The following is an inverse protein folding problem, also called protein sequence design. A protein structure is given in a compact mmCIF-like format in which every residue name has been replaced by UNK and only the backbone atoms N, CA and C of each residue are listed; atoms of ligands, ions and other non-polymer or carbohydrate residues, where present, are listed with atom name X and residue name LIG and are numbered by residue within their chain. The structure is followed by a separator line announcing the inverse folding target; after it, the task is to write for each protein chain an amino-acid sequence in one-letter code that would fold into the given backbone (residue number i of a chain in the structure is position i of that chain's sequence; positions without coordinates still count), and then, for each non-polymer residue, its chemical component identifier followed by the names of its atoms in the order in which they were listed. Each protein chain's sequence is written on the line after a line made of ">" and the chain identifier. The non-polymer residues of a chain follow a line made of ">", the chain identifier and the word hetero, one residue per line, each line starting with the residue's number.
data_IF_942744895414
#
_entry.id   IF_942744895414
#
_cell.length_a   1.000
_cell.length_b   1.000
_cell.length_c   1.000
_cell.angle_alpha   90.00
_cell.angle_beta   90.00
_cell.angle_gamma   90.00
#
_symmetry.space_group_name_H-M   'P 1'
#
loop_
_entity.id
_entity.type
_entity.pdbx_description
1 polymer ?
#
# COMPACT_ATOMS: atom_id res chain seq x y z
N UNK A 1 -0.77 -23.14 -4.95
CA UNK A 1 -1.55 -23.66 -4.26
C UNK A 1 -2.13 -25.20 -4.60
N UNK A 2 -2.14 -25.53 -6.12
CA UNK A 2 -2.21 -26.82 -6.33
C UNK A 2 -3.81 -27.01 -6.80
N UNK A 3 -4.70 -25.82 -6.53
CA UNK A 3 -6.07 -25.94 -6.68
C UNK A 3 -6.64 -25.36 -8.39
N UNK A 4 -7.79 -26.16 -8.88
CA UNK A 4 -8.00 -25.72 -9.96
C UNK A 4 -9.07 -24.82 -10.26
N UNK A 5 -9.39 -24.20 -11.53
CA UNK A 5 -9.87 -22.76 -11.25
C UNK A 5 -11.24 -23.18 -10.86
N UNK A 6 -12.03 -23.90 -10.52
CA UNK A 6 -13.78 -23.71 -10.46
C UNK A 6 -13.19 -23.20 -8.81
N UNK A 7 -12.24 -24.41 -8.31
CA UNK A 7 -12.03 -24.18 -6.29
C UNK A 7 -11.50 -22.48 -6.31
N UNK A 8 -10.41 -22.16 -7.24
CA UNK A 8 -10.20 -20.89 -6.60
C UNK A 8 -11.03 -20.30 -6.97
N UNK A 9 -12.15 -20.10 -8.10
CA UNK A 9 -13.54 -19.18 -7.90
C UNK A 9 -14.06 -19.23 -7.02
N UNK A 10 -14.49 -20.69 -6.21
CA UNK A 10 -15.60 -20.46 -5.59
C UNK A 10 -14.51 -19.86 -4.07
N UNK A 11 -13.61 -20.05 -3.65
CA UNK A 11 -12.64 -19.69 -2.75
C UNK A 11 -12.85 -17.61 -2.61
N UNK A 12 -12.25 -17.22 -3.74
CA UNK A 12 -12.85 -16.00 -4.45
C UNK A 12 -13.97 -15.46 -3.57
N UNK A 13 -14.96 -15.87 -4.28
CA UNK A 13 -16.24 -15.77 -4.12
C UNK A 13 -16.78 -15.64 -2.71
N UNK A 14 -16.45 -16.48 -1.94
CA UNK A 14 -16.83 -17.04 -0.65
C UNK A 14 -15.98 -15.95 0.37
N UNK A 15 -14.53 -15.45 0.01
CA UNK A 15 -14.31 -14.11 0.69
C UNK A 15 -14.94 -13.28 0.54
N UNK A 16 -15.41 -12.92 -0.51
CA UNK A 16 -15.94 -11.44 -1.18
C UNK A 16 -17.50 -11.46 -0.62
N UNK A 17 -18.50 -12.85 -0.24
CA UNK A 17 -19.54 -12.88 0.89
C UNK A 17 -19.34 -12.73 1.96
N UNK A 18 -18.17 -12.79 2.73
CA UNK A 18 -17.65 -12.83 3.96
C UNK A 18 -17.19 -10.99 4.50
N UNK A 19 -16.34 -10.78 2.75
CA UNK A 19 -15.58 -9.16 3.33
C UNK A 19 -16.07 -9.25 2.09
N UNK A 20 -17.89 -8.24 1.86
CA UNK A 20 -17.98 -7.58 0.92
C UNK A 20 -17.49 -5.57 0.77
N UNK A 21 -16.85 -5.37 1.89
CA UNK A 21 -16.46 -4.70 1.85
C UNK A 21 -15.33 -3.95 0.83
N UNK A 22 -14.46 -4.99 0.92
CA UNK A 22 -13.17 -5.07 -0.16
C UNK A 22 -13.74 -4.54 -1.19
N UNK A 23 -14.60 -5.38 -1.71
CA UNK A 23 -14.92 -5.69 -2.68
C UNK A 23 -16.02 -4.04 -3.37
N UNK A 24 -17.02 -3.60 -2.37
CA UNK A 24 -17.35 -2.11 -2.67
C UNK A 24 -16.13 -0.98 -2.38
N UNK A 25 -15.12 -1.08 -1.81
CA UNK A 25 -14.33 0.19 -2.01
C UNK A 25 -13.23 0.17 -3.19
N UNK A 26 -12.73 -1.37 -3.73
CA UNK A 26 -12.22 -1.78 -4.92
C UNK A 26 -12.94 -1.29 -6.29
N UNK A 27 -14.22 -1.30 -6.55
CA UNK A 27 -14.88 -0.79 -7.52
C UNK A 27 -15.59 1.04 -6.81
N UNK A 28 -15.68 1.18 -5.60
CA UNK A 28 -15.63 2.44 -5.36
C UNK A 28 -14.36 3.28 -6.00
N UNK A 29 -12.96 2.73 -5.65
CA UNK A 29 -11.83 4.03 -5.81
C UNK A 29 -11.56 3.50 -7.54
N UNK A 30 -12.23 2.27 -8.28
CA UNK A 30 -11.99 2.43 -9.64
C UNK A 30 -12.82 3.44 -10.22
N UNK A 31 -13.90 3.50 -9.68
CA UNK A 31 -15.18 3.86 -10.76
C UNK A 31 -14.39 5.55 -10.41
N UNK A 32 -14.19 6.31 -9.60
CA UNK A 32 -13.22 7.32 -8.72
C UNK A 32 -12.18 7.85 -10.16
N UNK A 33 -11.36 6.73 -10.29
CA UNK A 33 -10.28 7.10 -11.63
C UNK A 33 -10.63 7.06 -12.74
N UNK A 34 -11.44 6.17 -13.20
CA UNK A 34 -12.44 5.61 -14.53
C UNK A 34 -13.33 6.91 -14.83
N UNK A 35 -13.75 7.75 -14.09
CA UNK A 35 -14.43 9.17 -14.25
C UNK A 35 -12.86 9.92 -15.28
N UNK A 36 -13.73 10.39 -16.44
CA UNK A 36 -12.62 11.53 -17.16
C UNK A 36 -12.66 12.69 -16.83
N UNK A 37 -13.51 13.12 -16.16
CA UNK A 37 -12.97 14.44 -15.16
C UNK A 37 -12.42 14.25 -13.74
N UNK A 38 -11.84 13.11 -13.07
CA UNK A 38 -11.25 13.51 -12.24
C UNK A 38 -9.31 13.35 -12.04
N UNK A 39 -9.09 13.93 -11.20
CA UNK A 39 -8.03 13.96 -10.77
C UNK A 39 -7.10 12.97 -11.52
N UNK A 40 -7.37 11.73 -11.72
CA UNK A 40 -6.78 10.54 -12.07
C UNK A 40 -5.76 9.89 -10.92
N UNK A 41 -6.01 10.83 -9.88
CA UNK A 41 -4.73 9.86 -8.71
C UNK A 41 -6.15 9.82 -6.99
N UNK A 42 -5.18 8.85 -6.28
CA UNK A 42 -5.89 8.72 -4.90
C UNK A 42 -4.97 9.31 -4.12
N UNK A 43 -5.38 9.57 -3.07
CA UNK A 43 -4.55 9.85 -1.90
C UNK A 43 -4.05 9.07 -0.75
N UNK A 44 -3.30 8.68 0.21
CA UNK A 44 -2.42 8.10 1.24
C UNK A 44 -3.08 8.41 2.26
N UNK A 45 -3.04 7.89 3.54
CA UNK A 45 -3.26 8.29 4.48
C UNK A 45 -2.55 9.61 4.72
N UNK A 46 -1.85 9.79 4.96
CA UNK A 46 -1.08 11.00 4.66
C UNK A 46 -1.37 12.65 3.77
N UNK A 47 -1.51 11.97 2.57
CA UNK A 47 -2.41 12.93 1.94
C UNK A 47 -1.76 12.79 0.32
N UNK A 48 -0.65 11.34 0.11
CA UNK A 48 0.18 11.40 -0.60
C UNK A 48 -0.76 11.09 -2.02
N UNK A 49 -0.38 11.80 -3.23
CA UNK A 49 -0.72 11.46 -4.05
C UNK A 49 -0.32 9.82 -4.83
N UNK A 50 -0.89 8.87 -5.01
CA UNK A 50 -0.83 8.10 -5.93
C UNK A 50 -1.59 8.00 -7.40
N UNK A 51 -0.98 8.53 -8.38
CA UNK A 51 -1.10 8.89 -9.85
C UNK A 51 -0.98 7.66 -10.87
N UNK A 52 -2.03 7.51 -11.73
CA UNK A 52 -2.69 7.16 -12.67
C UNK A 52 -2.67 7.93 -14.17
N UNK A 53 -1.61 7.99 -14.71
CA UNK A 53 -1.47 8.78 -15.83
C UNK A 53 -1.39 7.88 -16.98
N UNK A 54 -1.35 6.72 -16.98
CA UNK A 54 -1.29 5.90 -18.05
C UNK A 54 -2.53 5.35 -18.67
N UNK A 55 -2.59 5.44 -19.87
CA UNK A 55 -4.15 5.13 -20.65
C UNK A 55 -3.57 3.96 -22.18
N UNK A 56 -4.87 3.97 -22.01
CA UNK A 56 -4.45 2.20 -23.14
C UNK A 56 -5.83 2.00 -23.67
N UNK A 57 -6.06 1.81 -24.50
CA UNK A 57 -7.26 1.34 -25.37
C UNK A 57 -8.34 0.64 -24.59
N UNK A 58 -9.82 1.11 -24.62
CA UNK A 58 -10.85 0.60 -23.69
C UNK A 58 -11.30 -1.14 -24.24
N UNK A 59 -10.44 -1.55 -25.12
CA UNK A 59 -11.01 -2.78 -25.54
C UNK A 59 -10.20 -4.15 -24.51
N UNK A 60 -10.55 -5.57 -24.85
CA UNK A 60 -10.15 -6.51 -24.19
C UNK A 60 -8.59 -7.43 -24.85
N UNK A 61 -8.01 -6.35 -25.70
CA UNK A 61 -7.12 -6.81 -26.29
C UNK A 61 -5.37 -6.08 -24.91
N UNK A 62 -4.59 -7.06 -24.85
CA UNK A 62 -3.39 -6.19 -24.22
C UNK A 62 -2.57 -4.94 -25.12
N UNK A 63 -2.84 -4.06 -23.92
CA UNK A 63 -2.20 -2.88 -24.96
C UNK A 63 -1.22 -2.27 -24.23
N UNK A 64 -0.31 -1.37 -24.60
CA UNK A 64 1.02 -0.89 -23.87
C UNK A 64 0.24 0.18 -23.25
N UNK A 65 0.30 -0.22 -22.38
CA UNK A 65 -0.25 1.69 -21.77
C UNK A 65 1.13 2.70 -21.52
N UNK A 66 0.19 3.96 -21.69
CA UNK A 66 0.78 5.03 -22.50
C UNK A 66 0.83 6.12 -21.53
N UNK A 67 1.30 7.74 -21.74
CA UNK A 67 1.27 8.70 -21.66
C UNK A 67 -0.64 9.19 -22.60
N UNK A 68 -1.45 10.16 -22.00
CA UNK A 68 -2.54 10.17 -22.77
C UNK A 68 -1.93 10.65 -24.22
N UNK A 69 -1.21 11.60 -24.37
CA UNK A 69 -0.91 12.25 -25.77
C UNK A 69 -0.34 11.35 -26.80
N UNK A 70 0.51 10.04 -26.00
CA UNK A 70 1.24 9.24 -26.69
C UNK A 70 0.07 8.31 -27.05
N UNK A 71 -0.49 7.88 -26.46
CA UNK A 71 -2.01 7.20 -26.54
C UNK A 71 -3.01 7.19 -27.31
N UNK A 72 -2.98 8.67 -27.73
CA UNK A 72 -3.76 9.37 -29.05
C UNK A 72 -3.15 9.16 -30.25
N UNK A 73 -1.83 9.28 -30.24
CA UNK A 73 -1.02 9.40 -31.07
C UNK A 73 -0.62 8.22 -31.86
N UNK A 74 -1.02 7.01 -31.04
CA UNK A 74 -0.39 5.15 -31.57
C UNK A 74 -1.96 4.87 -31.87
N UNK A 75 -3.08 5.31 -31.22
CA UNK A 75 -4.02 4.60 -31.63
C UNK A 75 -5.27 5.51 -32.03
N UNK A 76 -5.18 6.95 -32.61
CA UNK A 76 -5.95 7.63 -32.81
C UNK A 76 -7.01 8.18 -32.72
N UNK A 77 -7.37 9.45 -32.55
CA UNK A 77 -8.53 10.63 -31.69
C UNK A 77 -9.62 10.11 -31.45
N UNK A 78 -10.29 9.09 -32.31
CA UNK A 78 -11.15 8.19 -32.04
C UNK A 78 -11.60 6.96 -31.40
N UNK A 79 -10.23 6.71 -30.69
CA UNK A 79 -10.12 5.62 -30.24
C UNK A 79 -10.63 5.81 -28.82
N UNK A 80 -11.62 5.31 -27.85
CA UNK A 80 -12.10 5.18 -26.81
C UNK A 80 -10.64 4.83 -25.56
N UNK A 81 -10.24 5.61 -25.10
CA UNK A 81 -8.79 5.52 -23.68
C UNK A 81 -10.00 5.43 -22.40
N UNK A 82 -9.07 4.29 -21.83
CA UNK A 82 -9.31 4.07 -20.70
C UNK A 82 -8.00 4.65 -19.42
N UNK A 83 -8.17 4.56 -18.38
CA UNK A 83 -6.69 4.75 -17.72
C UNK A 83 -6.13 3.50 -17.52
N UNK A 84 -4.99 3.05 -17.09
CA UNK A 84 -4.49 1.98 -17.50
C UNK A 84 -4.24 1.76 -15.62
N UNK A 85 -4.16 -0.13 -15.32
CA UNK A 85 -3.62 -0.35 -14.04
C UNK A 85 -5.07 0.29 -13.21
N UNK A 86 -6.11 1.03 -13.07
CA UNK A 86 -6.98 1.46 -12.05
C UNK A 86 -7.51 -0.06 -10.96
N UNK A 87 -7.43 -1.10 -11.39
CA UNK A 87 -7.90 -2.29 -10.87
C UNK A 87 -6.87 -2.85 -9.62
N UNK A 88 -5.65 -2.00 -10.03
CA UNK A 88 -4.43 -1.75 -8.47
C UNK A 88 -4.76 -1.07 -7.49
N UNK A 89 -5.77 0.19 -7.84
CA UNK A 89 -5.51 1.35 -7.01
C UNK A 89 -5.89 1.13 -5.52
N UNK A 90 -6.64 -0.16 -5.06
CA UNK A 90 -7.09 -0.35 -3.66
C UNK A 90 -5.70 -1.07 -3.00
N UNK A 91 -5.01 -1.63 -3.99
CA UNK A 91 -3.68 -2.12 -3.17
C UNK A 91 -2.69 -0.70 -3.11
N UNK A 92 -2.38 -0.12 -4.27
CA UNK A 92 -1.51 0.91 -3.64
C UNK A 92 -2.04 2.01 -3.14
N UNK A 93 -3.64 2.17 -2.69
CA UNK A 93 -3.86 3.12 -1.67
C UNK A 93 -2.93 2.49 -0.46
N UNK A 94 -3.50 1.18 0.16
CA UNK A 94 -3.19 0.38 1.10
C UNK A 94 -1.45 0.26 1.46
N UNK A 95 -1.35 -0.35 0.23
CA UNK A 95 0.83 0.16 0.65
C UNK A 95 1.20 1.47 0.87
N UNK A 96 0.42 2.86 -0.28
CA UNK A 96 0.95 3.65 0.26
C UNK A 96 0.49 4.07 1.58
N UNK A 97 -0.53 3.78 2.03
CA UNK A 97 -0.66 4.24 3.28
C UNK A 97 0.15 3.54 4.47
N UNK A 98 0.50 2.47 4.47
CA UNK A 98 1.29 1.31 5.14
C UNK A 98 2.50 2.30 4.69
N UNK A 99 2.91 2.82 3.69
CA UNK A 99 4.55 3.72 3.54
C UNK A 99 4.20 4.76 4.46
N UNK A 100 3.54 5.45 4.54
CA UNK A 100 2.91 6.85 5.47
C UNK A 100 2.97 6.69 6.95
N UNK A 101 2.85 4.82 7.31
CA UNK A 101 2.81 5.08 8.57
C UNK A 101 4.38 4.68 9.39
N UNK A 102 5.06 4.03 8.54
CA UNK A 102 6.73 4.02 8.68
C UNK A 102 7.64 4.97 8.75
N UNK A 103 6.94 5.84 7.65
CA UNK A 103 8.08 7.19 7.71
C UNK A 103 7.38 8.00 8.84
N UNK A 104 5.95 8.35 9.34
CA UNK A 104 6.25 9.00 10.46
C UNK A 104 6.54 8.04 11.55
N UNK A 105 6.60 6.59 11.64
CA UNK A 105 7.14 5.94 12.94
C UNK A 105 8.47 6.69 12.74
N UNK A 106 9.72 6.51 11.59
CA UNK A 106 11.09 7.06 11.59
C UNK A 106 10.99 8.48 12.06
N UNK A 107 10.19 9.30 11.26
CA UNK A 107 10.49 10.94 11.91
C UNK A 107 10.55 10.76 13.41
N UNK A 108 9.10 10.03 14.20
CA UNK A 108 9.23 10.44 15.16
C UNK A 108 9.99 9.45 16.60
N UNK A 109 10.74 8.56 16.16
CA UNK A 109 11.83 8.14 16.72
C UNK A 109 13.55 9.02 17.06
N UNK A 110 12.87 9.69 15.50
CA UNK A 110 14.47 10.40 15.56
C UNK A 110 14.00 11.86 16.08
N UNK A 111 12.85 12.18 16.38
CA UNK A 111 12.84 13.42 16.85
C UNK A 111 12.82 13.04 18.38
N UNK A 112 12.57 11.90 19.21
CA UNK A 112 12.78 11.34 19.83
C UNK A 112 14.50 11.18 20.82
N UNK A 113 14.87 11.11 19.72
CA UNK A 113 16.59 11.28 19.95
C UNK A 113 16.88 9.87 19.45
N UNK A 114 16.28 8.90 18.63
CA UNK A 114 16.79 7.76 18.11
C UNK A 114 17.07 7.52 16.86
N UNK A 115 18.39 7.10 16.43
CA UNK A 115 18.78 7.12 14.80
C UNK A 115 18.42 5.44 14.74
N UNK A 116 17.47 5.95 13.78
CA UNK A 116 17.79 3.97 12.70
C UNK A 116 18.53 3.84 12.15
N UNK A 117 18.96 2.12 12.35
CA UNK A 117 19.89 2.09 11.39
C UNK A 117 19.79 1.82 10.43
N UNK A 118 18.69 0.92 10.46
CA UNK A 118 18.56 0.48 9.07
C UNK A 118 16.52 0.19 9.11
N UNK A 119 16.03 0.04 7.70
CA UNK A 119 14.64 0.25 7.45
C UNK A 119 14.66 -1.22 6.24
N UNK A 120 14.04 -1.48 6.90
CA UNK A 120 13.08 -3.13 5.66
C UNK A 120 11.59 -3.34 5.79
N UNK A 121 11.21 -2.64 4.11
CA UNK A 121 9.87 -2.73 4.76
C UNK A 121 9.24 -1.87 5.90
N UNK A 122 8.51 -3.14 6.54
CA UNK A 122 8.23 -2.03 7.71
C UNK A 122 8.49 -2.23 8.87
N UNK A 123 9.67 -2.74 9.11
CA UNK A 123 11.18 -2.91 10.09
C UNK A 123 11.71 -1.65 10.20
N UNK A 124 11.87 -1.64 11.78
CA UNK A 124 13.17 -0.64 11.79
C UNK A 124 13.99 -1.41 12.57
N UNK A 125 15.17 -1.14 12.22
CA UNK A 125 16.64 -1.79 13.51
C UNK A 125 17.06 -0.50 14.07
N UNK A 126 17.45 -0.60 15.68
CA UNK A 126 18.18 0.36 16.28
C UNK A 126 19.11 -0.55 16.54
N UNK A 127 20.32 0.28 16.96
CA UNK A 127 21.11 -0.04 18.30
C UNK A 127 20.66 0.47 19.43
N UNK A 128 20.18 -0.47 20.47
CA UNK A 128 19.67 -0.07 22.23
C UNK A 128 20.68 -1.11 22.90
N UNK A 129 20.65 -0.58 24.26
CA UNK A 129 21.42 -1.26 25.31
C UNK A 129 20.62 -1.91 26.62
N UNK A 130 19.15 -1.56 26.01
CA UNK A 130 17.90 -2.39 26.81
C UNK A 130 16.70 -2.33 26.67
N UNK A 131 15.69 -3.20 27.10
CA UNK A 131 14.68 -4.27 26.91
C UNK A 131 13.45 -2.82 26.75
N UNK A 132 13.86 -1.94 27.92
CA UNK A 132 13.19 -0.52 28.19
C UNK A 132 13.41 0.32 27.13
N UNK A 133 14.55 0.73 26.83
CA UNK A 133 14.18 1.41 25.29
C UNK A 133 13.71 1.07 23.87
N UNK A 134 13.99 -0.26 23.72
CA UNK A 134 13.26 -1.31 23.07
C UNK A 134 11.64 -0.88 23.14
N UNK A 135 11.00 -0.81 24.24
CA UNK A 135 9.65 -0.67 24.51
C UNK A 135 9.36 0.54 24.22
N UNK A 136 10.24 1.58 24.98
CA UNK A 136 9.83 2.83 24.26
C UNK A 136 9.68 3.09 22.72
N UNK A 137 10.72 2.73 22.01
CA UNK A 137 10.71 2.79 20.61
C UNK A 137 9.40 2.47 20.33
N UNK A 138 8.94 0.99 20.64
CA UNK A 138 7.74 0.44 19.95
C UNK A 138 6.68 1.55 20.33
N UNK A 139 6.71 1.65 21.60
CA UNK A 139 5.38 2.61 22.25
C UNK A 139 5.50 4.02 21.20
N UNK A 140 6.91 4.55 20.29
CA UNK A 140 6.46 5.85 19.41
C UNK A 140 6.35 5.00 18.29
N UNK A 141 6.50 4.36 17.92
CA UNK A 141 5.83 3.50 16.87
C UNK A 141 4.52 3.57 16.15
N UNK A 142 3.99 2.97 17.41
CA UNK A 142 2.82 2.38 17.80
C UNK A 142 1.85 3.69 17.31
N UNK A 143 2.18 5.18 18.40
CA UNK A 143 1.69 5.97 18.21
C UNK A 143 1.77 6.96 17.22
N UNK A 144 2.78 6.72 16.36
CA UNK A 144 3.39 7.71 15.20
C UNK A 144 1.75 8.19 14.51
N UNK A 145 0.98 7.36 14.10
CA UNK A 145 -0.01 8.19 13.26
C UNK A 145 -1.63 7.35 14.54
N UNK A 146 -2.17 7.95 14.35
CA UNK A 146 -3.62 7.72 14.83
C UNK A 146 -4.32 6.68 14.08
N UNK A 147 -4.98 5.60 14.19
CA UNK A 147 -5.99 4.99 13.09
C UNK A 147 -6.88 4.70 14.03
N UNK A 148 -7.65 4.07 13.57
CA UNK A 148 -9.27 3.82 14.09
C UNK A 148 -8.78 2.48 14.83
N UNK A 149 -8.42 1.17 14.19
CA UNK A 149 -7.52 0.08 14.54
C UNK A 149 -6.09 0.59 15.14
N UNK A 150 -6.28 0.21 16.37
CA UNK A 150 -4.70 0.18 17.06
C UNK A 150 -3.44 -0.57 16.08
N UNK A 151 -2.60 -0.06 16.08
CA UNK A 151 -1.22 -0.28 15.49
C UNK A 151 -0.81 -1.20 16.51
N UNK A 152 -0.27 -2.19 15.95
CA UNK A 152 1.02 -3.10 16.74
C UNK A 152 2.26 -3.07 15.67
N UNK A 153 3.18 -3.39 16.73
CA UNK A 153 4.61 -3.99 16.85
C UNK A 153 5.18 -4.62 17.69
N UNK A 154 5.79 -5.59 16.84
CA UNK A 154 6.58 -6.79 17.77
C UNK A 154 8.09 -6.22 17.67
N UNK A 155 9.13 -7.02 18.73
CA UNK A 155 10.00 -6.63 19.29
C UNK A 155 10.82 -7.65 18.94
N UNK A 156 12.04 -7.72 18.28
CA UNK A 156 12.94 -8.61 18.29
C UNK A 156 14.02 -7.84 18.71
N UNK A 157 14.81 -8.56 19.62
CA UNK A 157 16.18 -8.27 20.42
C UNK A 157 17.02 -9.35 20.42
N UNK A 158 18.18 -8.96 20.16
CA UNK A 158 19.47 -9.73 20.04
C UNK A 158 20.87 -9.11 19.40
N UNK A 159 21.91 -9.97 20.04
CA UNK A 159 23.53 -9.34 19.98
C UNK A 159 23.70 -8.64 18.75
N UNK A 160 22.74 -9.03 17.12
CA UNK A 160 22.93 -9.10 16.02
C UNK A 160 21.32 -8.89 15.26
N UNK A 161 21.82 -8.37 14.16
CA UNK A 161 20.21 -8.34 13.52
C UNK A 161 19.37 -9.79 12.92
N UNK A 162 20.76 -10.70 12.59
CA UNK A 162 20.55 -12.27 12.28
C UNK A 162 20.22 -12.70 13.54
N UNK A 163 20.62 -12.18 14.96
CA UNK A 163 20.37 -13.51 15.83
C UNK A 163 19.14 -12.50 16.85
N UNK A 164 18.35 -11.98 16.31
CA UNK A 164 17.25 -11.40 16.96
C UNK A 164 15.83 -11.96 16.83
N UNK A 165 15.13 -12.07 18.26
CA UNK A 165 14.67 -13.02 18.82
C UNK A 165 13.16 -12.36 19.31
N UNK A 166 11.87 -12.74 18.95
CA UNK A 166 11.13 -12.19 19.37
C UNK A 166 11.04 -12.43 20.94
N UNK A 167 10.57 -11.10 21.69
CA UNK A 167 10.76 -10.67 22.72
C UNK A 167 9.13 -11.42 23.49
N UNK A 168 8.85 -11.79 24.39
CA UNK A 168 7.76 -12.05 24.59
C UNK A 168 6.83 -11.42 25.71
#
# INVERSE_FOLDING_TARGET
>A
LGMDEESAKSLIDQYHSRVPFVKMLTKGVQKKLDDPRSSGSIRSLKGRKCRFDLWEPATFEMHKALPREEAIAAHGPTTRLKRAFTYRALNRLVQASAADQVKAAMLAVYQAGYTPMLQVHDELAFSVDTLEEAKKLEQIMINAIELVVPSKCDIDLGPSWGEAKEVK
#
